data_IF_405797165814
#
_entry.id   IF_405797165814
#
_cell.length_a   1.000
_cell.length_b   1.000
_cell.length_c   1.000
_cell.angle_alpha   90.00
_cell.angle_beta   90.00
_cell.angle_gamma   90.00
#
_symmetry.space_group_name_H-M   'P 1'
#
loop_
_entity.id
_entity.type
_entity.pdbx_description
1 polymer ?
#
# COMPACT_ATOMS: atom_id res chain seq x y z
N UNK A 1 -7.29 -5.36 -10.25
CA UNK A 1 -7.48 -6.49 -11.32
C UNK A 1 -6.04 -6.95 -12.13
N UNK A 2 -5.09 -6.15 -12.29
CA UNK A 2 -3.72 -7.07 -13.19
C UNK A 2 -2.91 -7.44 -11.71
N UNK A 3 -3.17 -7.04 -10.41
CA UNK A 3 -2.13 -7.58 -9.36
C UNK A 3 -3.15 -8.96 -8.71
N UNK A 4 -4.30 -8.84 -8.88
CA UNK A 4 -4.92 -10.18 -8.71
C UNK A 4 -4.42 -11.32 -9.70
N UNK A 5 -4.58 -10.83 -11.14
CA UNK A 5 -3.96 -11.91 -11.93
C UNK A 5 -2.44 -12.53 -12.02
N UNK A 6 -1.34 -11.64 -11.43
CA UNK A 6 0.00 -11.85 -10.72
C UNK A 6 -0.08 -11.99 -9.64
N UNK A 7 -0.87 -12.30 -8.87
CA UNK A 7 -1.39 -13.46 -7.43
C UNK A 7 -1.57 -14.78 -8.11
N UNK A 8 -2.43 -14.94 -9.73
CA UNK A 8 -2.91 -16.18 -9.64
C UNK A 8 -1.11 -16.61 -10.36
N UNK A 9 -0.45 -15.85 -11.16
CA UNK A 9 1.01 -15.86 -11.52
C UNK A 9 1.22 -16.79 -10.77
N UNK A 10 1.72 -16.00 -9.76
CA UNK A 10 2.21 -16.88 -8.09
C UNK A 10 1.82 -17.55 -7.79
N UNK A 11 0.68 -17.98 -7.59
CA UNK A 11 0.50 -19.50 -7.79
C UNK A 11 0.54 -20.56 -8.67
N UNK A 12 0.10 -20.24 -9.93
CA UNK A 12 1.25 -21.11 -10.88
C UNK A 12 2.47 -21.62 -11.22
N UNK A 13 2.92 -20.51 -10.89
CA UNK A 13 4.33 -20.71 -11.18
C UNK A 13 4.67 -21.58 -9.16
N UNK A 14 4.49 -21.17 -8.30
CA UNK A 14 4.98 -21.89 -6.93
C UNK A 14 4.62 -23.34 -6.60
N UNK A 15 3.13 -23.45 -7.20
CA UNK A 15 2.33 -24.58 -7.20
C UNK A 15 1.53 -24.44 -5.66
N UNK A 16 1.64 -22.78 -5.28
CA UNK A 16 0.96 -23.44 -3.52
C UNK A 16 -0.34 -21.99 -3.97
N UNK A 17 -1.02 -22.30 -2.92
CA UNK A 17 -1.81 -21.13 -3.09
C UNK A 17 -1.64 -19.98 -2.42
N UNK A 18 -2.13 -18.76 -3.36
CA UNK A 18 -1.39 -17.21 -2.49
C UNK A 18 -1.33 -16.91 -1.00
N UNK A 19 -2.25 -17.35 -0.08
CA UNK A 19 -2.47 -17.10 1.24
C UNK A 19 -1.35 -17.76 1.37
N UNK A 20 -0.91 -19.32 1.68
CA UNK A 20 0.59 -19.62 2.26
C UNK A 20 1.35 -19.54 1.51
N UNK A 21 1.78 -18.77 0.27
CA UNK A 21 3.04 -18.27 -0.49
C UNK A 21 3.39 -17.18 0.45
N UNK A 22 2.18 -16.41 0.60
CA UNK A 22 2.60 -14.96 1.81
C UNK A 22 2.71 -14.99 2.70
N UNK A 23 2.17 -16.47 3.51
CA UNK A 23 2.48 -16.91 4.54
C UNK A 23 4.31 -17.06 4.87
N UNK A 24 4.29 -18.20 4.03
CA UNK A 24 6.03 -18.93 4.32
C UNK A 24 6.70 -17.53 3.41
N UNK A 25 6.55 -16.97 2.59
CA UNK A 25 7.72 -16.41 1.94
C UNK A 25 7.69 -14.62 2.62
N UNK A 26 6.55 -14.26 3.18
CA UNK A 26 7.22 -12.88 3.41
C UNK A 26 6.22 -12.93 4.98
N UNK A 27 5.36 -12.85 5.09
CA UNK A 27 4.73 -12.68 6.44
C UNK A 27 5.67 -13.49 7.87
N UNK A 28 5.37 -14.80 7.72
CA UNK A 28 6.33 -15.71 8.37
C UNK A 28 7.47 -15.11 8.96
N UNK A 29 8.01 -14.77 7.78
CA UNK A 29 10.17 -13.97 8.41
C UNK A 29 9.77 -13.43 8.89
N UNK A 30 8.69 -11.95 8.45
CA UNK A 30 8.89 -10.77 8.56
C UNK A 30 7.88 -10.66 10.10
N UNK A 31 7.81 -11.35 10.86
CA UNK A 31 6.55 -12.02 11.78
C UNK A 31 5.35 -11.26 12.18
N UNK A 32 4.88 -11.18 10.55
CA UNK A 32 3.41 -10.38 10.37
C UNK A 32 2.40 -11.17 10.93
N UNK A 33 1.92 -11.37 12.31
CA UNK A 33 0.98 -12.13 13.00
C UNK A 33 0.04 -11.87 12.26
N UNK A 34 -0.23 -10.47 12.47
CA UNK A 34 -1.31 -10.54 11.80
C UNK A 34 -1.89 -10.03 10.72
N UNK A 35 -1.09 -10.48 9.87
CA UNK A 35 -1.21 -10.21 7.97
C UNK A 35 -1.60 -11.01 7.36
N UNK A 36 -2.81 -11.41 6.46
CA UNK A 36 -3.39 -12.34 5.70
C UNK A 36 -4.30 -12.17 4.81
N UNK A 37 -5.30 -12.85 4.17
CA UNK A 37 -6.05 -13.03 3.82
C UNK A 37 -7.82 -13.81 4.60
N UNK A 38 -7.60 -13.64 5.60
CA UNK A 38 -8.90 -13.99 6.59
C UNK A 38 -7.97 -13.83 8.00
N UNK A 39 -9.53 -13.44 8.72
CA UNK A 39 -8.83 -13.52 10.70
C UNK A 39 -9.53 -14.73 11.20
N UNK A 40 -9.07 -15.24 11.46
CA UNK A 40 -9.41 -16.33 12.58
C UNK A 40 -9.99 -15.72 13.63
N UNK A 41 -11.22 -16.75 14.77
CA UNK A 41 -12.02 -16.20 15.01
C UNK A 41 -11.81 -15.69 16.69
N UNK A 42 -10.82 -16.42 16.89
CA UNK A 42 -10.49 -15.11 18.27
C UNK A 42 -9.33 -14.10 17.81
N UNK A 43 -9.25 -13.74 16.81
CA UNK A 43 -8.95 -12.31 16.74
C UNK A 43 -10.26 -11.17 15.86
N UNK A 44 -11.47 -12.13 15.58
CA UNK A 44 -12.43 -11.41 15.36
C UNK A 44 -12.97 -9.59 15.62
N UNK A 45 -12.86 -10.06 17.02
CA UNK A 45 -13.32 -8.98 17.61
C UNK A 45 -12.10 -7.76 17.66
N UNK A 46 -11.37 -7.88 17.04
CA UNK A 46 -10.19 -6.54 16.93
C UNK A 46 -10.60 -6.29 15.20
N UNK A 47 -11.68 -6.35 14.62
CA UNK A 47 -11.23 -5.95 13.29
C UNK A 47 -12.17 -4.69 13.00
N UNK A 48 -11.30 -3.56 12.78
CA UNK A 48 -11.83 -2.50 12.36
C UNK A 48 -13.10 -2.20 11.23
N UNK A 49 -14.38 -1.62 11.75
CA UNK A 49 -15.31 -1.77 11.18
C UNK A 49 -15.05 -0.01 10.64
N UNK A 50 -15.83 0.12 8.93
CA UNK A 50 -15.83 0.92 8.53
C UNK A 50 -16.39 2.20 9.55
N UNK A 51 -16.08 3.83 9.26
CA UNK A 51 -17.33 4.41 9.49
C UNK A 51 -18.50 4.86 9.20
N UNK A 52 -19.79 4.86 9.56
CA UNK A 52 -21.31 5.65 8.55
C UNK A 52 -20.79 6.99 8.42
N UNK A 53 -21.16 6.87 6.94
CA UNK A 53 -21.15 7.19 6.31
C UNK A 53 -21.94 8.30 6.52
N UNK A 54 -21.71 9.90 6.53
CA UNK A 54 -22.36 11.24 7.16
C UNK A 54 -23.51 11.12 5.91
N UNK A 55 -23.18 11.08 4.33
CA UNK A 55 -23.80 11.43 3.31
C UNK A 55 -24.65 10.26 2.86
N UNK A 56 -24.96 9.14 3.79
CA UNK A 56 -26.05 8.18 2.98
C UNK A 56 -26.28 7.64 4.30
N UNK A 57 -25.58 7.58 6.11
CA UNK A 57 -26.22 7.01 6.83
C UNK A 57 -25.97 5.58 7.31
N UNK A 58 -25.01 5.34 6.14
CA UNK A 58 -24.63 3.96 6.39
C UNK A 58 -23.48 3.41 6.45
N UNK A 59 -22.89 2.29 6.65
CA UNK A 59 -21.52 2.13 6.63
C UNK A 59 -21.01 1.78 5.40
N UNK A 60 -19.90 1.70 4.46
CA UNK A 60 -19.33 1.65 3.19
C UNK A 60 -19.79 -0.41 3.31
N UNK A 61 -19.72 -0.97 2.21
CA UNK A 61 -19.67 -2.44 1.84
C UNK A 61 -18.28 -2.99 2.71
N UNK A 62 -17.68 -3.98 3.08
CA UNK A 62 -16.69 -4.55 3.43
C UNK A 62 -17.03 -6.26 3.30
N UNK A 63 -16.04 -6.67 2.77
CA UNK A 63 -16.00 -8.02 2.93
C UNK A 63 -15.83 -8.83 3.89
N UNK A 64 -16.83 -9.92 4.39
CA UNK A 64 -16.58 -10.39 5.56
C UNK A 64 -14.83 -11.46 5.59
N UNK A 65 -13.77 -10.58 6.27
CA UNK A 65 -12.72 -11.25 6.44
C UNK A 65 -12.41 -12.30 7.46
N UNK A 66 -13.73 -12.97 8.24
CA UNK A 66 -13.89 -13.71 9.14
C UNK A 66 -14.36 -15.03 8.23
N UNK A 67 -14.62 -15.16 7.10
CA UNK A 67 -14.76 -16.00 5.88
C UNK A 67 -13.49 -16.16 5.01
N UNK A 68 -13.43 -17.91 5.17
CA UNK A 68 -12.64 -17.49 3.95
C UNK A 68 -13.39 -17.34 2.18
N UNK A 69 -12.23 -16.17 1.21
CA UNK A 69 -13.42 -15.69 0.09
C UNK A 69 -12.09 -17.28 -0.87
N UNK A 70 -13.28 -16.83 -2.17
CA UNK A 70 -13.39 -17.93 -2.85
C UNK A 70 -11.64 -18.15 -3.78
N UNK A 71 -11.33 -16.74 -3.84
CA UNK A 71 -10.25 -17.39 -4.02
C UNK A 71 -9.23 -15.74 -3.16
N UNK A 72 -7.89 -15.97 -3.63
CA UNK A 72 -7.04 -15.10 -3.01
C UNK A 72 -6.90 -13.59 -3.40
N UNK A 73 -7.63 -12.20 -3.54
CA UNK A 73 -7.51 -11.56 -4.35
C UNK A 73 -5.93 -10.87 -3.91
N UNK A 74 -4.98 -11.01 -4.75
CA UNK A 74 -3.40 -10.11 -5.13
C UNK A 74 -4.21 -8.81 -4.99
N UNK A 75 -4.85 -7.86 -5.29
CA UNK A 75 -4.83 -6.19 -5.73
C UNK A 75 -5.89 -6.04 -4.58
N UNK A 76 -6.33 -6.70 -3.48
CA UNK A 76 -7.69 -5.66 -2.79
C UNK A 76 -7.44 -7.08 -1.35
N UNK A 77 -7.94 -8.15 -1.37
CA UNK A 77 -8.01 -8.89 -0.56
C UNK A 77 -7.59 -9.23 0.58
N UNK A 78 -6.35 -8.81 0.97
CA UNK A 78 -5.91 -8.52 2.52
C UNK A 78 -6.04 -7.95 3.31
N UNK A 79 -5.57 -8.42 4.39
CA UNK A 79 -5.86 -7.52 5.90
C UNK A 79 -4.31 -7.56 6.58
N UNK A 80 -4.68 -6.52 7.39
CA UNK A 80 -3.22 -6.17 8.25
C UNK A 80 -3.17 -5.08 9.32
N UNK A 81 -2.42 -5.25 10.31
CA UNK A 81 -2.47 -4.10 11.29
C UNK A 81 -1.28 -3.24 11.15
N UNK A 82 -1.60 -2.18 12.02
CA UNK A 82 -0.57 -0.53 11.58
C UNK A 82 0.99 -1.19 12.16
N UNK A 83 1.21 -2.16 12.69
CA UNK A 83 2.57 -2.49 13.27
C UNK A 83 2.88 -3.46 12.37
N UNK A 84 2.31 -4.65 11.82
CA UNK A 84 3.01 -5.33 10.63
C UNK A 84 2.88 -4.81 9.55
N UNK A 85 2.31 -3.85 8.94
CA UNK A 85 2.32 -3.25 7.37
C UNK A 85 3.75 -2.16 7.57
N UNK A 86 4.03 -1.71 9.05
CA UNK A 86 5.60 -1.03 9.44
C UNK A 86 6.72 -1.84 9.00
N UNK A 87 6.30 -3.00 9.71
CA UNK A 87 7.72 -4.16 9.56
C UNK A 87 8.12 -4.32 7.96
N UNK A 88 6.72 -4.60 7.31
CA UNK A 88 6.77 -4.62 5.80
C UNK A 88 7.48 -3.35 5.30
N UNK A 89 7.09 -2.20 5.48
CA UNK A 89 7.60 -1.29 5.00
C UNK A 89 9.08 -0.63 5.51
N UNK A 90 9.29 -1.01 6.80
CA UNK A 90 10.78 -0.78 7.13
C UNK A 90 11.23 -1.80 6.54
N UNK A 91 11.16 -2.95 5.70
CA UNK A 91 12.15 -3.94 5.33
C UNK A 91 12.42 -3.28 3.79
N UNK A 92 11.26 -2.86 3.28
CA UNK A 92 11.25 -1.40 2.02
C UNK A 92 12.71 -1.13 2.11
N UNK A 93 12.44 -0.22 2.85
CA UNK A 93 13.30 1.07 4.04
C UNK A 93 14.82 0.48 3.70
N UNK A 94 14.62 -0.56 4.50
CA UNK A 94 16.29 -1.47 4.68
C UNK A 94 16.60 -1.70 3.61
N UNK A 95 16.51 -1.79 2.44
CA UNK A 95 16.71 -2.41 0.93
C UNK A 95 16.39 -3.77 1.13
N UNK A 96 15.40 -4.11 1.44
CA UNK A 96 15.08 -5.68 1.36
C UNK A 96 15.61 -6.38 2.26
N UNK A 97 16.05 -6.01 3.54
CA UNK A 97 16.52 -7.07 4.78
C UNK A 97 16.03 -6.07 6.26
N UNK A 98 15.17 -7.00 6.89
CA UNK A 98 14.97 -6.32 8.00
C UNK A 98 14.91 -7.47 9.48
N UNK A 99 15.44 -7.06 10.89
CA UNK A 99 15.49 -8.18 11.79
C UNK A 99 16.26 -9.35 11.20
N UNK A 100 17.36 -9.27 10.75
CA UNK A 100 18.02 -10.28 9.98
C UNK A 100 17.60 -11.07 9.13
N UNK A 101 16.61 -10.89 8.59
CA UNK A 101 15.56 -11.18 7.63
C UNK A 101 15.51 -10.89 6.68
N UNK A 102 16.25 -11.42 4.80
CA UNK A 102 16.77 -10.97 4.13
C UNK A 102 15.09 -11.54 3.15
N UNK A 103 14.46 -10.56 2.13
CA UNK A 103 13.33 -11.58 1.46
C UNK A 103 13.83 -10.95 -0.02
N UNK A 104 14.47 -9.39 -0.34
CA UNK A 104 14.66 -9.04 -1.41
C UNK A 104 16.12 -8.66 -1.67
N UNK A 105 16.89 -8.90 -2.48
CA UNK A 105 18.08 -8.25 -2.55
C UNK A 105 17.79 -6.51 -2.79
N UNK A 106 18.99 -5.71 -2.45
CA UNK A 106 18.88 -4.01 -2.48
C UNK A 106 18.99 -4.05 -3.63
N UNK A 107 19.10 -4.52 -5.02
CA UNK A 107 18.80 -4.26 -5.67
C UNK A 107 17.83 -4.26 -6.39
N UNK A 108 17.16 -5.29 -6.31
CA UNK A 108 15.68 -5.48 -6.58
C UNK A 108 14.62 -4.81 -5.67
N UNK A 109 14.83 -4.26 -4.59
CA UNK A 109 14.17 -3.06 -4.06
C UNK A 109 14.36 -1.75 -4.95
N UNK A 110 15.63 -1.42 -5.07
CA UNK A 110 15.79 -0.34 -6.18
C UNK A 110 15.15 -0.26 -7.47
N UNK A 111 15.29 -1.72 -7.95
CA UNK A 111 14.30 -1.56 -9.66
C UNK A 111 13.36 -2.09 -9.50
N UNK A 112 12.47 -1.94 -8.16
CA UNK A 112 10.89 -1.88 -7.58
C UNK A 112 10.11 -0.13 -7.59
N UNK A 113 11.26 -0.03 -6.99
CA UNK A 113 10.90 1.49 -6.86
C UNK A 113 11.78 2.71 -8.36
N UNK A 114 12.00 2.13 -9.11
CA UNK A 114 12.45 2.76 -10.39
C UNK A 114 11.50 3.50 -10.74
N UNK A 115 11.55 4.47 -11.60
CA UNK A 115 9.81 4.93 -13.03
C UNK A 115 10.53 3.37 -13.73
N UNK A 116 8.52 2.60 -13.92
CA UNK A 116 9.04 1.83 -15.07
C UNK A 116 8.01 1.92 -16.15
N UNK A 117 7.22 3.61 -16.11
CA UNK A 117 6.46 4.24 -17.33
C UNK A 117 6.90 4.48 -18.70
N UNK A 118 7.34 3.69 -19.62
CA UNK A 118 7.51 4.27 -20.66
C UNK A 118 7.42 6.04 -20.94
N UNK A 119 7.85 6.23 -21.81
CA UNK A 119 7.51 8.03 -22.07
C UNK A 119 6.12 7.83 -22.86
N UNK A 120 5.69 9.29 -22.87
CA UNK A 120 3.85 9.12 -23.46
C UNK A 120 3.34 8.16 -23.07
N UNK A 121 3.29 7.48 -22.50
CA UNK A 121 1.99 6.66 -21.66
C UNK A 121 0.76 7.10 -21.71
N UNK A 122 -0.38 6.44 -22.50
CA UNK A 122 -1.65 7.05 -21.72
C UNK A 122 -2.40 6.84 -20.30
N UNK A 123 -2.85 7.21 -19.74
CA UNK A 123 -3.13 7.37 -18.34
C UNK A 123 -5.07 6.91 -18.90
N UNK A 124 -5.30 6.09 -18.08
CA UNK A 124 -7.04 6.09 -18.35
C UNK A 124 -7.63 7.27 -17.99
N UNK A 125 -8.84 7.42 -17.88
CA UNK A 125 -9.74 7.97 -17.50
C UNK A 125 -10.31 8.26 -15.91
N UNK A 126 -10.62 6.50 -15.59
CA UNK A 126 -10.67 6.04 -14.41
C UNK A 126 -9.73 6.58 -13.73
N UNK A 127 -8.42 6.52 -14.01
CA UNK A 127 -7.51 6.51 -13.35
C UNK A 127 -7.06 8.26 -12.59
N UNK A 128 -6.91 8.85 -13.80
CA UNK A 128 -6.71 10.33 -13.56
C UNK A 128 -8.16 10.68 -12.73
N UNK A 129 -9.29 10.73 -13.13
CA UNK A 129 -10.73 11.00 -12.62
C UNK A 129 -10.29 10.59 -10.41
N UNK A 130 -10.02 9.28 -10.64
CA UNK A 130 -9.57 8.54 -9.22
C UNK A 130 -8.54 9.11 -8.30
N UNK A 131 -7.37 9.79 -8.88
CA UNK A 131 -6.02 9.89 -8.28
C UNK A 131 -5.62 10.95 -8.03
N UNK A 132 -5.94 11.61 -9.26
CA UNK A 132 -5.61 13.54 -9.68
C UNK A 132 -6.14 14.04 -8.35
N UNK A 133 -7.58 14.24 -7.66
CA UNK A 133 -7.88 15.17 -6.77
C UNK A 133 -7.69 14.58 -5.22
N UNK A 134 -6.94 13.03 -5.13
CA UNK A 134 -6.07 12.94 -3.72
C UNK A 134 -4.58 13.16 -3.63
N UNK A 135 -4.14 13.95 -5.19
CA UNK A 135 -2.72 14.02 -5.12
C UNK A 135 -1.81 12.40 -5.31
N UNK A 136 -2.39 11.54 -5.46
CA UNK A 136 -2.03 10.07 -5.82
C UNK A 136 -1.80 9.68 -7.23
N UNK A 137 -2.28 10.10 -8.22
CA UNK A 137 -1.86 9.85 -9.34
C UNK A 137 -0.44 9.79 -9.67
N UNK A 138 -0.17 8.80 -10.11
CA UNK A 138 1.21 8.50 -11.15
C UNK A 138 1.40 9.14 -12.33
N UNK A 139 1.29 10.10 -12.53
CA UNK A 139 1.37 11.11 -13.66
C UNK A 139 2.86 11.59 -13.38
N UNK A 140 3.48 12.19 -14.73
CA UNK A 140 4.23 13.04 -14.93
C UNK A 140 3.99 13.96 -14.82
N UNK A 141 3.03 14.46 -14.78
CA UNK A 141 2.51 16.25 -14.83
C UNK A 141 2.49 16.58 -12.87
N UNK A 142 2.13 15.49 -12.34
CA UNK A 142 2.24 15.56 -11.11
C UNK A 142 3.36 14.97 -10.91
N UNK A 143 4.60 15.07 -11.07
CA UNK A 143 6.03 14.80 -10.68
C UNK A 143 6.13 13.30 -10.18
N UNK A 144 5.33 12.76 -10.69
CA UNK A 144 5.43 11.13 -10.12
C UNK A 144 5.20 10.22 -11.46
N UNK A 145 5.46 8.93 -10.98
CA UNK A 145 5.37 7.50 -12.04
C UNK A 145 4.80 6.87 -10.98
N UNK A 146 5.17 5.11 -11.61
CA UNK A 146 4.76 3.76 -11.28
C UNK A 146 5.90 2.90 -11.59
N UNK A 147 6.42 2.48 -10.60
CA UNK A 147 7.29 1.70 -10.77
C UNK A 147 6.78 -0.17 -10.26
N UNK A 148 7.16 -1.12 -9.84
CA UNK A 148 6.50 -2.91 -9.54
C UNK A 148 5.63 -2.54 -8.42
N UNK A 149 4.72 -2.26 -8.49
CA UNK A 149 4.03 -1.92 -7.30
C UNK A 149 3.87 -1.17 -6.17
N UNK A 150 4.35 0.37 -6.84
CA UNK A 150 4.47 1.52 -6.37
C UNK A 150 4.46 2.59 -6.95
N UNK A 151 3.66 3.92 -6.55
CA UNK A 151 3.60 5.01 -7.03
C UNK A 151 5.08 5.86 -6.72
N UNK A 152 5.85 6.41 -7.78
CA UNK A 152 7.06 6.84 -7.12
C UNK A 152 7.06 8.48 -7.60
N UNK A 153 7.96 8.93 -6.76
CA UNK A 153 8.27 10.50 -6.90
C UNK A 153 9.29 10.75 -7.41
N UNK A 154 9.18 11.41 -8.65
CA UNK A 154 10.25 11.63 -9.97
C UNK A 154 10.79 13.23 -9.37
N UNK A 155 9.90 14.47 -9.26
CA UNK A 155 10.15 15.77 -9.46
C UNK A 155 9.55 16.20 -8.01
N UNK A 156 10.78 17.64 -7.79
CA UNK A 156 9.57 18.05 -6.20
C UNK A 156 9.20 19.06 -6.76
N UNK A 157 8.04 19.64 -5.91
CA UNK A 157 6.91 20.80 -5.86
C UNK A 157 6.21 20.70 -6.87
N UNK A 158 5.74 19.46 -7.65
CA UNK A 158 4.82 19.54 -9.03
C UNK A 158 3.60 18.73 -7.92
N UNK A 159 3.75 17.16 -6.99
CA UNK A 159 2.90 17.19 -6.27
C UNK A 159 2.69 17.93 -5.23
N UNK A 160 1.82 18.62 -4.83
CA UNK A 160 0.74 19.26 -3.87
C UNK A 160 1.20 18.98 -2.48
N UNK A 161 1.74 17.51 -1.87
CA UNK A 161 2.08 16.83 -0.86
C UNK A 161 3.45 17.06 -0.70
N UNK A 162 4.20 17.40 0.59
CA UNK A 162 5.23 17.09 0.83
C UNK A 162 5.95 15.75 0.71
N UNK A 163 7.44 15.83 0.60
CA UNK A 163 8.09 14.14 0.17
C UNK A 163 9.21 14.83 -0.85
N UNK A 164 10.20 13.90 -0.71
CA UNK A 164 11.46 13.55 -1.49
C UNK A 164 11.76 12.45 -2.80
N UNK A 165 12.30 13.27 -3.58
CA UNK A 165 12.14 12.16 -4.84
C UNK A 165 13.02 11.42 -4.91
N UNK A 166 12.06 10.06 -5.24
CA UNK A 166 12.51 8.67 -4.87
C UNK A 166 11.57 8.05 -3.76
N UNK A 167 10.86 8.97 -3.26
CA UNK A 167 10.31 8.20 -2.03
C UNK A 167 8.86 7.49 -2.94
N UNK A 168 8.00 6.36 -2.44
CA UNK A 168 7.67 5.53 -2.73
C UNK A 168 5.98 5.02 -1.69
N UNK A 169 4.92 5.18 -2.63
CA UNK A 169 3.68 4.67 -1.75
C UNK A 169 3.14 3.86 -2.46
N UNK A 170 1.72 3.46 -1.51
CA UNK A 170 0.28 3.42 -2.51
C UNK A 170 -0.84 3.74 -1.28
N UNK A 171 -1.83 3.57 -1.43
CA UNK A 171 -3.20 3.74 -1.08
C UNK A 171 -3.74 2.70 -1.13
N UNK A 172 -5.03 2.46 -0.43
CA UNK A 172 -5.97 1.25 -0.24
C UNK A 172 -7.10 1.97 -0.02
N UNK A 173 -8.60 1.62 -0.85
CA UNK A 173 -9.58 2.36 -0.95
C UNK A 173 -10.26 2.72 0.39
N UNK A 174 -10.32 2.23 1.43
CA UNK A 174 -10.92 2.88 2.35
C UNK A 174 -10.02 3.51 3.79
N UNK A 175 -9.04 4.20 3.12
CA UNK A 175 -8.20 5.60 3.20
C UNK A 175 -7.32 4.44 4.61
N UNK A 176 -6.41 3.50 4.12
CA UNK A 176 -5.06 2.66 4.36
C UNK A 176 -4.51 3.71 3.27
N UNK A 177 -3.26 3.81 3.74
CA UNK A 177 -2.12 4.51 3.19
C UNK A 177 -0.59 3.86 3.87
N UNK A 178 0.66 4.55 2.59
CA UNK A 178 1.66 4.00 3.55
C UNK A 178 2.63 4.64 2.13
N UNK A 179 3.90 5.31 2.87
CA UNK A 179 4.92 5.59 2.23
C UNK A 179 6.20 5.37 2.82
N UNK A 180 7.08 5.24 1.80
CA UNK A 180 8.80 4.61 2.50
C UNK A 180 9.67 6.26 1.62
N UNK A 181 10.19 7.16 2.62
CA UNK A 181 11.05 8.12 2.00
C UNK A 181 12.51 7.95 2.66
N UNK A 182 12.90 7.22 1.83
CA UNK A 182 14.73 6.80 1.84
C UNK A 182 15.35 7.96 2.30
N UNK A 183 15.14 9.16 1.53
CA UNK A 183 15.69 10.18 1.72
C UNK A 183 16.00 10.92 2.98
N UNK A 184 14.47 10.91 3.75
CA UNK A 184 14.57 10.84 5.46
C UNK A 184 14.64 9.87 6.07
N UNK A 185 15.05 8.67 5.33
CA UNK A 185 14.72 7.42 6.47
C UNK A 185 13.63 7.34 6.84
N UNK A 186 12.56 7.36 6.52
CA UNK A 186 11.11 7.62 7.36
C UNK A 186 10.36 6.30 6.54
N UNK A 187 9.44 5.81 7.42
CA UNK A 187 8.25 4.90 6.95
C UNK A 187 7.19 5.60 7.78
N UNK A 188 6.32 5.71 6.99
CA UNK A 188 4.50 6.11 7.55
C UNK A 188 3.73 5.12 7.17
N UNK A 189 2.94 4.59 7.99
CA UNK A 189 1.47 3.71 7.82
C UNK A 189 -0.04 4.46 8.25
N UNK A 190 -0.80 4.77 7.43
CA UNK A 190 -1.73 5.56 8.09
C UNK A 190 -3.24 4.07 7.83
N UNK A 191 -3.51 3.58 9.11
CA UNK A 191 -4.52 2.99 9.19
C UNK A 191 -6.32 3.09 9.27
N UNK A 192 -7.31 3.36 8.51
CA UNK A 192 -8.44 3.81 9.00
C UNK A 192 -9.19 3.64 8.02
N UNK A 193 -10.39 3.46 8.54
CA UNK A 193 -11.79 2.67 7.71
C UNK A 193 -12.76 3.59 7.52
N UNK A 194 -12.68 4.60 6.28
CA UNK A 194 -13.73 5.50 6.01
C UNK A 194 -14.15 5.40 5.01
N UNK A 195 -15.23 5.95 4.83
CA UNK A 195 -16.12 5.72 2.84
C UNK A 195 -15.28 7.05 2.46
N UNK A 196 -15.24 6.15 1.18
CA UNK A 196 -13.84 6.47 0.41
C UNK A 196 -13.68 7.75 -0.29
N UNK A 197 -14.98 8.67 0.15
CA UNK A 197 -14.50 10.12 -0.38
C UNK A 197 -13.83 10.84 0.42
N UNK A 198 -13.74 10.36 1.58
CA UNK A 198 -12.76 10.99 2.71
C UNK A 198 -11.93 10.39 3.28
N UNK A 199 -11.42 9.45 2.58
CA UNK A 199 -9.83 8.81 2.45
C UNK A 199 -9.03 10.38 2.48
N UNK A 200 -8.80 11.00 1.24
CA UNK A 200 -8.09 11.98 0.67
C UNK A 200 -7.75 12.93 1.62
N UNK A 201 -8.07 13.82 2.33
CA UNK A 201 -8.53 14.09 3.50
C UNK A 201 -7.19 14.13 4.43
N UNK A 202 -7.72 12.83 4.94
CA UNK A 202 -6.88 12.78 6.12
C UNK A 202 -5.61 12.03 5.68
N UNK A 203 -5.40 11.21 4.38
CA UNK A 203 -3.85 11.04 3.91
C UNK A 203 -3.20 12.32 3.88
N UNK A 204 -3.44 13.58 3.18
CA UNK A 204 -3.06 14.34 3.04
C UNK A 204 -2.98 14.94 4.09
N UNK A 205 -3.63 15.52 5.51
CA UNK A 205 -3.91 15.84 6.51
C UNK A 205 -2.17 15.64 7.21
N UNK A 206 -2.65 13.12 7.66
CA UNK A 206 -1.26 13.34 8.46
C UNK A 206 0.17 13.43 7.75
N UNK A 207 0.29 13.55 6.39
CA UNK A 207 1.25 13.39 5.51
C UNK A 207 1.96 14.99 5.64
N UNK A 208 1.46 16.06 5.91
CA UNK A 208 1.49 17.31 5.86
C UNK A 208 2.31 17.10 7.61
N UNK A 209 1.88 16.68 8.16
CA UNK A 209 1.88 17.16 9.70
C UNK A 209 2.84 16.14 10.39
N UNK A 210 3.31 15.03 9.30
CA UNK A 210 4.47 14.03 9.40
C UNK A 210 5.90 14.97 8.79
N UNK A 211 5.88 15.50 8.03
CA UNK A 211 6.80 16.34 6.95
C UNK A 211 7.01 17.69 7.89
N UNK A 212 5.85 17.97 8.59
CA UNK A 212 5.98 19.36 8.96
C UNK A 212 6.68 18.87 10.87
N UNK A 213 6.78 17.86 11.17
CA UNK A 213 7.61 17.80 12.11
C UNK A 213 8.64 16.94 12.00
N UNK A 214 9.27 16.62 11.01
CA UNK A 214 11.01 16.66 11.28
C UNK A 214 11.60 18.05 11.10
N UNK A 215 12.45 17.75 11.97
CA UNK A 215 13.32 18.18 13.01
C UNK A 215 14.63 18.30 12.08
N UNK A 216 15.12 18.93 11.49
CA UNK A 216 16.63 18.82 10.91
C UNK A 216 18.06 18.71 12.05
#
# INVERSE_FOLDING_TARGET
>A
MSTDVLGRIVEVVSGQRLDQFIAERISKPLALTDTGFTVGEAKAARIAEPQVDPATGKRPPMADVTKQPNWMSGGGGMVSTAADYAEFAQMLLNHGEWSGKHLLASKTVAFMTSDHLPPGIAFSPVTLLGFHPQATAPTPEDGQSFGLGFAVRTQSGRNPLPGSVGEFYWVGLYGTAFWVDPEEKLVAVLMMQVPPPQAPRYRSLLRNLVYQALIE
#
